data_IF_732500448515
#
_entry.id   IF_732500448515
#
_cell.length_a   1.000
_cell.length_b   1.000
_cell.length_c   1.000
_cell.angle_alpha   90.00
_cell.angle_beta   90.00
_cell.angle_gamma   90.00
#
_symmetry.space_group_name_H-M   'P 1'
#
loop_
_entity.id
_entity.type
_entity.pdbx_description
1 polymer ?
#
# COMPACT_ATOMS: atom_id res chain seq x y z
N UNK A 1 -7.92 12.61 3.27
CA UNK A 1 -8.75 12.27 2.65
C UNK A 1 -8.83 13.11 1.28
N UNK A 2 -8.70 14.35 1.69
CA UNK A 2 -9.36 15.69 0.91
C UNK A 2 -8.31 15.62 -0.41
N UNK A 3 -7.04 14.86 -0.54
CA UNK A 3 -6.09 14.87 -1.24
C UNK A 3 -5.81 13.56 -2.38
N UNK A 4 -7.03 12.59 -2.24
CA UNK A 4 -7.28 11.82 -2.97
C UNK A 4 -8.60 12.29 -3.77
N UNK A 5 -9.11 13.07 -3.58
CA UNK A 5 -10.51 13.46 -4.58
C UNK A 5 -10.37 14.47 -5.51
N UNK A 6 -9.03 15.23 -5.63
CA UNK A 6 -8.61 16.24 -6.28
C UNK A 6 -7.25 15.65 -7.07
N UNK A 7 -7.75 14.78 -8.11
CA UNK A 7 -6.86 14.43 -9.57
C UNK A 7 -5.34 15.24 -9.25
N UNK A 8 -4.75 13.74 -7.72
CA UNK A 8 -3.25 13.52 -8.04
C UNK A 8 -2.94 12.22 -8.58
N UNK A 9 -3.48 11.87 -9.70
CA UNK A 9 -3.46 11.02 -10.38
C UNK A 9 -2.42 11.22 -11.65
N UNK A 10 -1.55 12.46 -12.40
CA UNK A 10 -1.41 12.25 -13.42
C UNK A 10 0.12 12.48 -12.65
N UNK A 11 0.57 13.19 -11.11
CA UNK A 11 2.14 13.49 -11.29
C UNK A 11 2.52 12.13 -10.01
N UNK A 12 1.54 11.79 -9.27
CA UNK A 12 2.23 11.00 -8.40
C UNK A 12 2.83 9.58 -8.00
N UNK A 13 2.81 8.94 -9.32
CA UNK A 13 3.00 7.73 -10.04
C UNK A 13 1.37 6.76 -9.11
N UNK A 14 0.72 7.24 -8.05
CA UNK A 14 -0.04 6.41 -7.71
C UNK A 14 -0.95 5.61 -8.91
N UNK A 15 -1.75 4.53 -8.38
CA UNK A 15 -2.67 4.08 -9.61
C UNK A 15 -4.08 5.11 -9.63
N UNK A 16 -4.43 4.78 -11.05
CA UNK A 16 -5.36 5.31 -11.35
C UNK A 16 -6.88 5.40 -10.37
N UNK A 17 -6.99 3.92 -9.98
CA UNK A 17 -7.99 3.55 -8.89
C UNK A 17 -7.70 2.96 -7.45
N UNK A 18 -7.15 3.83 -6.67
CA UNK A 18 -6.31 3.80 -5.48
C UNK A 18 -7.65 2.81 -3.98
N UNK A 19 -7.12 1.80 -3.87
CA UNK A 19 -7.56 0.88 -2.83
C UNK A 19 -7.76 1.95 -1.47
N UNK A 20 -8.87 3.19 -1.76
CA UNK A 20 -9.75 3.86 -0.70
C UNK A 20 -9.61 3.37 0.58
N UNK A 21 -10.52 1.76 0.21
CA UNK A 21 -11.08 1.22 1.59
C UNK A 21 -10.10 0.38 2.27
N UNK A 22 -9.48 0.03 1.36
CA UNK A 22 -7.81 -1.08 2.48
C UNK A 22 -7.24 0.53 2.87
N UNK A 23 -7.18 1.31 2.19
CA UNK A 23 -6.27 2.49 2.84
C UNK A 23 -6.53 2.90 4.22
N UNK A 24 -7.85 3.24 4.34
CA UNK A 24 -9.00 4.01 5.80
C UNK A 24 -8.86 2.23 6.85
N UNK A 25 -9.29 1.23 5.97
CA UNK A 25 -8.55 0.38 7.61
C UNK A 25 -7.58 0.13 7.71
N UNK A 26 -6.47 0.33 7.32
CA UNK A 26 -5.34 0.03 7.41
C UNK A 26 -4.71 1.69 8.65
N UNK A 27 -5.38 2.83 7.86
CA UNK A 27 -4.99 4.26 8.56
C UNK A 27 -5.82 4.29 10.06
N UNK A 28 -6.84 3.72 10.48
CA UNK A 28 -7.42 3.35 11.47
C UNK A 28 -6.64 2.54 12.26
N UNK A 29 -6.06 1.62 11.82
CA UNK A 29 -5.41 0.44 13.09
C UNK A 29 -4.02 1.36 13.02
N UNK A 30 -3.27 1.60 12.25
CA UNK A 30 -1.82 2.21 12.37
C UNK A 30 -1.72 3.29 12.82
N UNK A 31 -2.66 4.51 12.72
CA UNK A 31 -2.83 5.87 13.03
C UNK A 31 -1.80 6.46 14.39
N UNK A 32 -1.65 5.58 15.41
CA UNK A 32 -1.31 5.95 16.70
C UNK A 32 -0.27 4.80 17.12
N UNK A 33 0.50 4.58 16.14
CA UNK A 33 1.46 3.70 15.83
C UNK A 33 2.52 3.91 15.08
N UNK A 34 4.15 3.95 15.01
CA UNK A 34 5.06 4.47 14.58
C UNK A 34 5.53 3.46 13.22
N UNK A 35 5.12 3.68 12.41
CA UNK A 35 5.30 2.27 11.15
C UNK A 35 5.95 3.05 10.14
N UNK A 36 6.76 2.39 9.17
CA UNK A 36 7.37 3.03 8.00
C UNK A 36 6.32 3.67 7.09
N UNK A 37 6.55 4.21 6.15
CA UNK A 37 5.65 4.79 5.28
C UNK A 37 5.60 4.30 4.12
N UNK A 38 5.89 3.06 3.69
CA UNK A 38 5.30 2.08 2.74
C UNK A 38 4.17 1.02 3.26
N UNK A 39 3.75 0.89 4.78
CA UNK A 39 2.95 0.36 5.19
C UNK A 39 1.81 0.33 4.97
N UNK A 40 1.24 2.44 5.30
CA UNK A 40 0.27 2.77 4.35
C UNK A 40 0.22 2.54 3.03
N UNK A 41 1.01 3.26 2.34
CA UNK A 41 1.32 3.24 1.22
C UNK A 41 0.72 2.03 -0.12
N UNK A 42 1.02 0.94 1.00
CA UNK A 42 1.35 -0.31 0.54
C UNK A 42 -0.97 -0.63 0.39
N UNK A 43 -1.21 -0.03 1.01
CA UNK A 43 -2.73 0.01 1.43
C UNK A 43 -3.39 0.16 0.36
N UNK A 44 -2.79 1.40 -0.82
CA UNK A 44 -3.11 1.94 -1.84
C UNK A 44 -2.93 1.12 -3.11
N UNK A 45 -2.46 -0.30 -2.96
CA UNK A 45 -2.11 -0.91 -4.41
C UNK A 45 -3.39 -2.21 -4.17
N UNK A 46 -3.41 -3.05 -5.34
CA UNK A 46 -4.24 -3.72 -5.02
C UNK A 46 -3.88 -5.43 -5.44
N UNK A 47 -2.58 -5.03 -5.82
CA UNK A 47 -1.74 -6.35 -6.38
C UNK A 47 0.54 -5.77 -6.77
N UNK A 48 0.77 -6.74 -7.29
CA UNK A 48 2.25 -6.32 -6.97
C UNK A 48 2.72 -5.19 -7.96
N UNK A 49 2.01 -5.54 -9.51
CA UNK A 49 2.24 -4.77 -10.64
C UNK A 49 1.95 -3.47 -10.27
N UNK A 50 0.84 -2.79 -9.48
CA UNK A 50 0.65 -1.76 -9.52
C UNK A 50 1.84 -1.05 -8.39
N UNK A 51 2.87 -1.72 -7.59
CA UNK A 51 3.57 -1.24 -6.61
C UNK A 51 4.69 -1.22 -7.71
N UNK A 52 5.04 -2.54 -8.97
CA UNK A 52 6.25 -2.14 -9.51
C UNK A 52 6.09 -1.12 -10.69
N UNK A 53 4.75 -0.56 -10.95
CA UNK A 53 4.45 0.69 -11.94
C UNK A 53 4.62 2.14 -10.95
N UNK A 54 4.76 2.12 -9.52
CA UNK A 54 5.02 3.16 -9.12
C UNK A 54 6.19 2.99 -8.89
N UNK A 55 7.55 1.95 -8.05
CA UNK A 55 8.39 2.02 -8.25
C UNK A 55 8.98 2.66 -9.14
N UNK A 56 8.80 2.45 -10.95
CA UNK A 56 9.22 2.73 -11.74
C UNK A 56 8.87 4.35 -12.24
N UNK A 57 8.04 4.91 -11.61
CA UNK A 57 7.65 6.27 -11.60
C UNK A 57 8.25 7.11 -10.55
N UNK A 58 8.72 6.26 -9.37
CA UNK A 58 8.86 7.65 -7.86
C UNK A 58 10.87 7.00 -7.66
N UNK A 59 10.95 5.96 -8.38
CA UNK A 59 12.34 5.11 -7.77
C UNK A 59 12.40 4.77 -6.07
N UNK A 60 11.30 4.07 -6.01
CA UNK A 60 11.88 3.54 -4.20
C UNK A 60 12.77 3.08 -4.18
N UNK A 61 13.76 3.06 -2.72
CA UNK A 61 14.67 2.32 -2.47
C UNK A 61 14.50 0.52 -2.70
N UNK A 62 15.61 -0.07 -3.04
CA UNK A 62 15.18 -1.44 -3.00
C UNK A 62 14.24 -1.83 -1.41
N UNK A 63 14.30 -1.66 -0.67
CA UNK A 63 13.90 -1.94 0.58
C UNK A 63 12.65 -1.53 0.66
N UNK A 64 11.90 -0.07 -0.11
CA UNK A 64 10.65 -0.12 0.19
C UNK A 64 9.84 -0.72 -0.92
N UNK A 65 10.25 -0.79 -2.16
CA UNK A 65 9.84 -1.67 -3.04
C UNK A 65 9.54 -3.49 -2.49
N UNK A 66 10.33 -3.50 -1.49
CA UNK A 66 10.57 -5.26 -1.29
C UNK A 66 9.56 -5.58 -0.04
N UNK A 67 9.26 -4.14 0.57
CA UNK A 67 8.47 -3.95 2.18
C UNK A 67 6.91 -3.74 1.32
N UNK A 68 6.76 -3.29 -0.09
CA UNK A 68 5.46 -3.15 -0.46
C UNK A 68 5.10 -4.16 -1.06
N UNK A 69 6.00 -4.88 -1.42
CA UNK A 69 5.44 -6.37 -1.92
C UNK A 69 5.18 -7.59 -1.41
N UNK A 70 6.13 -6.99 -0.14
CA UNK A 70 5.85 -8.22 1.00
C UNK A 70 4.39 -8.24 1.73
N UNK A 71 4.30 -6.63 2.23
CA UNK A 71 3.17 -6.62 2.55
C UNK A 71 1.81 -6.95 1.61
N UNK A 72 1.69 -6.69 0.39
CA UNK A 72 0.66 -7.12 -0.58
C UNK A 72 1.10 -8.54 -0.74
N UNK A 73 1.88 -9.10 -0.46
CA UNK A 73 1.80 -10.88 -0.70
C UNK A 73 1.02 -11.49 0.55
N UNK A 74 0.79 -10.38 1.27
CA UNK A 74 0.80 -11.24 3.12
C UNK A 74 -0.13 -10.65 3.67
N UNK A 75 -0.73 -10.23 3.31
CA UNK A 75 -1.93 -8.62 4.12
C UNK A 75 -2.98 -10.10 4.55
N UNK A 76 -3.40 -11.21 3.61
CA UNK A 76 -4.67 -11.73 4.05
C UNK A 76 -4.42 -12.38 4.73
N UNK A 77 -5.49 -12.89 5.71
CA UNK A 77 -5.34 -13.90 6.67
C UNK A 77 -5.42 -15.17 5.99
N UNK A 78 -3.79 -16.10 6.78
CA UNK A 78 -3.69 -17.03 6.23
C UNK A 78 -4.09 -17.93 6.83
N UNK A 79 -4.96 -19.19 6.61
CA UNK A 79 -5.73 -20.19 7.17
C UNK A 79 -4.47 -21.31 7.99
N UNK A 80 -4.52 -21.24 9.50
CA UNK A 80 -3.67 -21.90 10.59
C UNK A 80 -3.56 -23.33 10.34
N UNK A 81 -2.91 -23.97 9.70
CA UNK A 81 -2.47 -25.26 9.75
C UNK A 81 -2.72 -26.30 10.67
N UNK A 82 -2.64 -25.17 11.97
CA UNK A 82 -3.02 -25.96 13.33
C UNK A 82 -3.79 -24.92 14.02
N UNK A 83 -5.57 -24.73 13.80
CA UNK A 83 -6.36 -23.48 14.44
C UNK A 83 -5.67 -24.54 16.47
N UNK A 84 -5.91 -23.31 16.95
CA UNK A 84 -5.39 -23.22 18.61
C UNK A 84 -7.31 -23.60 18.90
#
# INVERSE_FOLDING_TARGET
>A
MYLLEQSVDVFTGLPENPNLVEFDKVWQRVKHLKYHSMTLLSALFRNQEEVMTFHSRVKLSAYERDLGLFILANREDKPSIKPL
#
